data_IF_900906621700
#
_entry.id   IF_900906621700
#
_cell.length_a   1.000
_cell.length_b   1.000
_cell.length_c   1.000
_cell.angle_alpha   90.00
_cell.angle_beta   90.00
_cell.angle_gamma   90.00
#
_symmetry.space_group_name_H-M   'P 1'
#
loop_
_entity.id
_entity.type
_entity.pdbx_description
1 polymer ?
#
# COMPACT_ATOMS: atom_id res chain seq x y z
N UNK A 1 14.02 10.17 -36.94
CA UNK A 1 14.45 10.89 -36.03
C UNK A 1 14.95 10.46 -34.77
N UNK A 2 15.93 10.02 -34.40
CA UNK A 2 16.67 9.07 -33.21
C UNK A 2 16.09 10.32 -32.34
N UNK A 3 15.34 10.23 -30.95
CA UNK A 3 15.48 10.74 -30.21
C UNK A 3 16.27 9.99 -29.17
N UNK A 4 17.66 10.26 -28.94
CA UNK A 4 18.29 9.66 -27.63
C UNK A 4 18.01 11.01 -26.74
N UNK A 5 17.48 10.41 -25.56
CA UNK A 5 17.35 11.42 -24.32
C UNK A 5 18.58 11.27 -23.95
N UNK A 6 19.20 12.63 -23.53
CA UNK A 6 20.57 12.34 -23.21
C UNK A 6 20.05 12.04 -21.77
N UNK A 7 21.03 10.94 -20.51
CA UNK A 7 21.08 10.89 -19.53
C UNK A 7 19.55 10.46 -18.97
N UNK A 8 19.08 9.44 -19.77
CA UNK A 8 17.89 8.63 -19.28
C UNK A 8 18.46 7.43 -18.10
N UNK A 9 18.28 7.30 -17.34
CA UNK A 9 19.14 6.77 -15.90
C UNK A 9 18.63 4.91 -16.25
N UNK A 10 19.58 4.30 -16.46
CA UNK A 10 19.25 2.59 -17.10
C UNK A 10 18.20 1.75 -15.77
N UNK A 11 18.22 2.48 -15.02
CA UNK A 11 17.41 1.79 -13.45
C UNK A 11 17.12 3.09 -12.84
N UNK A 12 15.57 2.91 -12.40
CA UNK A 12 14.95 4.05 -11.66
C UNK A 12 13.85 3.18 -10.70
N UNK A 13 13.95 3.99 -9.05
CA UNK A 13 13.42 3.08 -8.30
C UNK A 13 12.43 3.74 -7.70
N UNK A 14 11.07 3.81 -8.11
CA UNK A 14 10.04 4.32 -7.32
C UNK A 14 9.46 3.77 -5.90
N UNK A 15 9.60 4.65 -4.54
CA UNK A 15 9.24 4.91 -3.89
C UNK A 15 8.42 5.70 -2.94
N UNK A 16 7.41 5.19 -2.26
CA UNK A 16 6.70 5.86 -1.61
C UNK A 16 5.67 4.96 -1.04
N UNK A 17 4.95 5.99 -0.47
CA UNK A 17 3.20 4.84 0.82
C UNK A 17 2.80 3.98 -0.33
N UNK A 18 2.07 3.00 0.07
CA UNK A 18 1.42 1.65 -0.45
C UNK A 18 0.17 2.56 -1.02
N UNK A 19 -0.17 2.19 -2.53
CA UNK A 19 -1.48 3.23 -3.17
C UNK A 19 -0.75 4.50 -3.88
N UNK A 20 0.00 4.62 -3.32
CA UNK A 20 0.22 6.12 -4.24
C UNK A 20 0.71 5.93 -5.85
N UNK A 21 0.57 4.99 -6.40
CA UNK A 21 0.51 4.93 -7.86
C UNK A 21 1.96 4.57 -8.39
N UNK A 22 2.24 3.60 -7.49
CA UNK A 22 3.51 3.84 -8.38
C UNK A 22 3.85 3.00 -9.16
N UNK A 23 2.88 1.70 -9.21
CA UNK A 23 2.94 1.01 -10.32
C UNK A 23 2.33 1.83 -11.54
N UNK A 24 1.75 2.22 -11.56
CA UNK A 24 0.79 3.19 -12.41
C UNK A 24 1.86 4.07 -13.57
N UNK A 25 2.76 4.82 -12.12
CA UNK A 25 3.60 5.39 -13.19
C UNK A 25 4.20 4.92 -13.33
N UNK A 26 5.36 3.35 -12.58
CA UNK A 26 6.23 2.79 -13.22
C UNK A 26 5.73 2.45 -15.10
N UNK A 27 4.34 2.00 -15.70
CA UNK A 27 3.95 1.66 -16.98
C UNK A 27 3.37 2.85 -17.51
N UNK A 28 3.64 4.23 -16.71
CA UNK A 28 3.19 5.12 -18.05
C UNK A 28 4.69 5.67 -18.47
N UNK A 29 5.73 5.67 -17.27
CA UNK A 29 7.97 6.25 -17.77
C UNK A 29 7.88 4.72 -18.79
N UNK A 30 7.37 3.80 -18.60
CA UNK A 30 7.62 2.16 -19.58
C UNK A 30 6.81 2.62 -21.08
N UNK A 31 5.84 3.58 -20.96
CA UNK A 31 4.76 3.74 -22.17
C UNK A 31 6.29 4.88 -22.50
N UNK A 32 5.97 5.91 -22.05
CA UNK A 32 7.00 7.23 -22.47
C UNK A 32 8.18 6.39 -23.59
N UNK A 33 8.99 5.38 -22.70
CA UNK A 33 10.41 5.35 -23.02
C UNK A 33 9.95 4.53 -24.64
N UNK A 34 9.32 3.22 -24.27
CA UNK A 34 9.06 2.59 -25.79
C UNK A 34 8.54 2.83 -26.31
N UNK A 35 6.89 4.07 -26.35
CA UNK A 35 6.24 4.21 -27.31
C UNK A 35 6.73 5.54 -27.68
N UNK A 36 7.09 6.32 -26.91
CA UNK A 36 6.94 7.55 -26.82
C UNK A 36 5.94 8.93 -27.28
N UNK A 37 5.08 7.86 -25.99
CA UNK A 37 3.82 8.13 -25.51
C UNK A 37 3.33 7.83 -24.59
N UNK A 38 2.26 8.39 -23.64
CA UNK A 38 2.04 7.86 -22.80
C UNK A 38 0.19 7.34 -23.43
N UNK A 39 0.42 5.96 -23.00
CA UNK A 39 -0.02 4.63 -23.86
C UNK A 39 0.14 3.20 -23.31
N UNK A 40 -0.61 3.06 -22.00
CA UNK A 40 -0.50 1.76 -21.14
C UNK A 40 -1.14 0.88 -21.80
N UNK A 41 -1.98 0.89 -22.46
CA UNK A 41 -2.88 -0.01 -22.81
C UNK A 41 -2.19 -1.33 -23.93
N UNK A 42 -1.35 -0.14 -25.13
CA UNK A 42 -0.64 -0.46 -26.23
C UNK A 42 0.34 -1.18 -25.38
N UNK A 43 0.96 -0.75 -24.43
CA UNK A 43 2.55 -0.97 -23.19
C UNK A 43 2.27 -2.99 -23.48
N UNK A 44 1.12 -2.66 -23.08
CA UNK A 44 1.19 -5.03 -23.05
C UNK A 44 1.32 -5.40 -23.78
N UNK A 45 1.08 -4.79 -25.01
CA UNK A 45 1.51 -5.53 -26.50
C UNK A 45 2.82 -5.64 -27.41
N UNK A 46 3.34 -4.47 -26.26
CA UNK A 46 4.74 -4.09 -26.81
C UNK A 46 5.66 -5.36 -26.35
N UNK A 47 6.07 -6.51 -27.39
CA UNK A 47 7.13 -7.13 -27.39
C UNK A 47 8.74 -6.56 -26.58
N UNK A 48 9.12 -5.61 -26.14
CA UNK A 48 10.24 -4.88 -25.67
C UNK A 48 9.99 -4.09 -24.08
N UNK A 49 8.42 -4.53 -23.62
CA UNK A 49 8.11 -4.50 -22.34
C UNK A 49 7.92 -6.17 -21.79
N UNK A 50 8.31 -5.74 -20.62
CA UNK A 50 8.10 -6.81 -19.28
C UNK A 50 8.08 -6.33 -18.39
N UNK A 51 6.95 -7.01 -17.64
CA UNK A 51 6.82 -6.90 -15.84
C UNK A 51 7.00 -8.37 -15.51
N UNK A 52 7.54 -7.80 -14.35
CA UNK A 52 7.76 -9.13 -13.61
C UNK A 52 6.75 -9.86 -13.02
N UNK A 53 6.48 -11.60 -13.33
CA UNK A 53 5.35 -12.15 -12.97
C UNK A 53 5.19 -12.45 -11.41
N UNK A 54 6.52 -13.13 -11.02
CA UNK A 54 6.37 -13.41 -9.73
C UNK A 54 7.74 -13.12 -9.14
N UNK A 55 7.52 -13.52 -7.75
CA UNK A 55 9.09 -12.75 -7.19
C UNK A 55 9.67 -14.09 -6.66
N UNK A 56 10.02 -15.38 -7.21
CA UNK A 56 10.99 -16.25 -7.27
C UNK A 56 12.31 -15.88 -8.36
N UNK A 57 13.58 -16.33 -7.62
CA UNK A 57 14.80 -16.55 -7.81
C UNK A 57 14.77 -16.61 -9.04
N UNK A 58 14.46 -18.26 -9.49
CA UNK A 58 14.77 -18.25 -11.00
C UNK A 58 13.94 -17.56 -12.22
N UNK A 59 12.21 -17.19 -12.03
CA UNK A 59 11.62 -16.75 -12.43
C UNK A 59 12.76 -15.31 -12.85
N UNK A 60 13.17 -14.30 -11.34
CA UNK A 60 14.19 -13.24 -11.95
C UNK A 60 15.41 -13.37 -12.90
N UNK A 61 16.05 -14.44 -12.11
CA UNK A 61 16.94 -15.24 -13.21
C UNK A 61 16.89 -15.23 -15.35
N UNK A 62 15.53 -15.73 -15.02
CA UNK A 62 14.77 -15.79 -16.19
C UNK A 62 14.92 -14.78 -17.54
N UNK A 63 14.30 -13.72 -16.56
CA UNK A 63 13.84 -12.44 -17.20
C UNK A 63 15.09 -11.65 -17.46
N UNK A 64 16.01 -11.52 -16.46
CA UNK A 64 17.34 -11.03 -16.69
C UNK A 64 18.29 -11.89 -17.46
N UNK A 65 18.43 -12.72 -17.65
CA UNK A 65 18.79 -13.75 -18.75
C UNK A 65 18.38 -13.35 -20.47
N UNK A 66 16.87 -13.06 -20.12
CA UNK A 66 15.84 -12.63 -21.57
C UNK A 66 16.34 -11.09 -21.87
N UNK A 67 16.51 -10.31 -20.91
CA UNK A 67 17.14 -8.79 -21.21
C UNK A 67 17.98 -8.99 -21.87
N UNK A 68 19.32 -9.50 -21.00
CA UNK A 68 20.38 -9.51 -21.87
C UNK A 68 20.36 -10.17 -23.36
N UNK A 69 20.06 -11.17 -23.74
CA UNK A 69 19.80 -11.71 -24.88
C UNK A 69 19.17 -11.10 -26.24
N UNK A 70 17.90 -10.10 -25.77
CA UNK A 70 17.44 -9.66 -26.63
C UNK A 70 18.08 -8.05 -27.55
N UNK A 71 19.18 -7.91 -26.91
CA UNK A 71 20.00 -7.04 -27.04
C UNK A 71 20.69 -6.85 -28.34
N UNK A 72 20.78 -8.35 -29.06
CA UNK A 72 20.64 -8.28 -30.39
C UNK A 72 19.16 -7.90 -31.53
N UNK A 73 18.62 -7.41 -30.90
CA UNK A 73 17.51 -6.52 -31.42
C UNK A 73 17.45 -4.92 -31.10
N UNK A 74 18.32 -4.61 -31.86
CA UNK A 74 18.55 -2.95 -31.53
C UNK A 74 17.45 -2.35 -31.57
N UNK A 75 16.77 -2.27 -30.19
CA UNK A 75 15.09 -0.95 -29.79
C UNK A 75 15.66 -1.32 -28.07
N UNK A 76 14.97 -0.13 -28.05
CA UNK A 76 14.69 -0.17 -26.33
C UNK A 76 14.08 -0.83 -25.72
N UNK A 77 14.38 -1.29 -24.31
CA UNK A 77 13.98 -2.50 -23.49
C UNK A 77 13.32 -1.74 -22.32
N UNK A 78 12.14 -2.47 -21.87
CA UNK A 78 11.68 -1.80 -20.24
C UNK A 78 11.56 -2.95 -19.50
N UNK A 79 11.83 -3.48 -18.16
CA UNK A 79 11.59 -4.29 -17.74
C UNK A 79 10.62 -3.49 -15.95
N UNK A 80 9.95 -3.65 -15.75
CA UNK A 80 9.30 -3.42 -15.00
C UNK A 80 9.42 -4.38 -13.38
N UNK A 81 9.88 -4.08 -12.17
CA UNK A 81 9.87 -5.14 -11.29
C UNK A 81 8.98 -4.54 -10.27
N UNK A 82 8.05 -5.18 -9.85
CA UNK A 82 6.85 -4.33 -8.99
C UNK A 82 7.05 -5.17 -7.61
N UNK A 83 6.97 -4.21 -6.76
CA UNK A 83 7.27 -4.85 -5.30
C UNK A 83 8.43 -5.72 -5.16
N UNK A 84 9.73 -4.81 -5.16
CA UNK A 84 11.01 -5.30 -5.13
C UNK A 84 11.31 -5.63 -3.55
N UNK A 85 10.22 -5.38 -3.01
CA UNK A 85 10.75 -5.49 -1.28
C UNK A 85 10.30 -6.53 -1.16
N UNK A 86 9.26 -7.26 -2.23
CA UNK A 86 8.82 -8.72 -1.84
C UNK A 86 10.16 -10.02 -2.25
N UNK A 87 10.80 -9.49 -2.99
CA UNK A 87 11.83 -10.12 -3.43
C UNK A 87 12.90 -10.22 -2.53
N UNK A 88 13.00 -11.95 -2.64
CA UNK A 88 14.15 -12.62 -1.20
C UNK A 88 15.63 -12.13 -1.46
N UNK A 89 16.03 -11.69 -0.55
CA UNK A 89 17.87 -11.25 -0.61
C UNK A 89 18.55 -11.94 -1.69
N UNK A 90 18.47 -13.39 -1.81
CA UNK A 90 18.89 -14.29 -3.07
C UNK A 90 18.30 -13.66 -4.32
N UNK A 91 16.79 -13.37 -4.95
CA UNK A 91 16.54 -12.72 -5.62
C UNK A 91 16.77 -11.43 -6.13
N UNK A 92 17.17 -10.42 -4.91
CA UNK A 92 17.54 -9.44 -5.15
C UNK A 92 18.56 -9.53 -5.79
N UNK A 93 19.70 -10.08 -5.13
CA UNK A 93 21.20 -10.12 -5.60
C UNK A 93 21.32 -10.72 -6.97
N UNK A 94 20.21 -10.99 -7.19
CA UNK A 94 20.55 -11.92 -8.78
C UNK A 94 20.28 -10.67 -9.95
N UNK A 95 19.54 -9.72 -9.39
CA UNK A 95 19.44 -8.36 -10.11
C UNK A 95 20.76 -7.50 -10.22
N UNK A 96 21.33 -7.49 -9.45
CA UNK A 96 22.97 -6.62 -9.36
C UNK A 96 23.73 -6.87 -9.94
N UNK A 97 23.69 -7.81 -10.98
CA UNK A 97 24.43 -7.77 -11.87
C UNK A 97 24.04 -6.91 -13.20
N UNK A 98 22.69 -7.24 -13.64
CA UNK A 98 22.39 -6.33 -14.87
C UNK A 98 21.85 -5.09 -14.58
N UNK A 99 21.95 -4.40 -12.88
CA UNK A 99 21.94 -3.36 -12.27
C UNK A 99 23.29 -2.46 -13.21
N UNK A 100 24.42 -3.44 -12.94
CA UNK A 100 25.77 -3.20 -13.17
C UNK A 100 26.13 -2.91 -14.16
N UNK A 101 25.82 -3.95 -15.19
CA UNK A 101 26.06 -4.25 -16.53
C UNK A 101 24.79 -4.02 -17.21
N UNK A 102 24.20 -2.68 -17.44
CA UNK A 102 22.87 -2.92 -18.02
C UNK A 102 22.66 -3.47 -19.27
N UNK A 103 21.39 -3.66 -20.46
CA UNK A 103 22.28 -4.02 -21.55
C UNK A 103 21.77 -2.38 -21.80
N UNK A 104 22.25 -2.71 -23.43
CA UNK A 104 22.27 -1.20 -24.27
C UNK A 104 20.89 -0.98 -24.37
N UNK A 105 19.93 0.66 -24.11
CA UNK A 105 18.93 0.37 -24.30
C UNK A 105 17.55 -0.04 -23.46
N UNK A 106 18.77 -0.75 -22.47
CA UNK A 106 17.74 -1.17 -21.19
C UNK A 106 17.08 -0.01 -20.15
N UNK A 107 15.96 -0.04 -19.88
CA UNK A 107 15.86 0.51 -18.68
C UNK A 107 14.85 -0.61 -17.46
N UNK A 108 15.36 -0.39 -16.79
CA UNK A 108 14.73 -1.11 -15.21
C UNK A 108 13.96 -0.05 -14.56
N UNK A 109 12.97 -0.50 -13.94
CA UNK A 109 12.30 0.41 -13.28
C UNK A 109 11.53 -0.34 -11.97
N UNK A 110 11.89 -0.46 -11.24
CA UNK A 110 11.80 -1.08 -9.55
C UNK A 110 10.80 0.00 -9.05
N UNK A 111 9.59 -0.97 -8.21
CA UNK A 111 9.05 0.04 -7.24
C UNK A 111 8.63 -0.97 -5.93
N UNK A 112 8.66 0.05 -5.11
CA UNK A 112 8.24 -0.68 -3.41
C UNK A 112 8.54 0.46 -2.14
N UNK A 113 9.41 -0.33 -1.44
CA UNK A 113 9.57 0.08 -0.19
C UNK A 113 10.89 0.14 -0.09
N UNK A 114 11.65 1.68 0.28
CA UNK A 114 12.95 1.63 0.06
C UNK A 114 13.88 0.85 1.14
N UNK A 115 13.42 0.68 2.69
CA UNK A 115 13.76 0.40 3.21
C UNK A 115 14.02 -1.14 3.53
N UNK A 116 13.24 -2.02 2.91
CA UNK A 116 13.21 -3.36 2.62
C UNK A 116 14.25 -4.09 1.29
N UNK A 117 14.85 -2.93 0.56
CA UNK A 117 15.44 -3.18 -0.42
C UNK A 117 16.90 -2.96 0.06
N UNK A 118 17.34 -3.75 -0.80
CA UNK A 118 18.76 -3.92 -0.46
C UNK A 118 19.95 -2.41 -0.73
N UNK A 119 20.97 -2.41 0.14
CA UNK A 119 21.64 -0.80 -0.24
C UNK A 119 22.39 -0.89 -1.75
N UNK A 120 22.72 -2.05 -1.96
CA UNK A 120 23.46 -2.42 -3.18
C UNK A 120 22.52 -2.10 -4.27
N UNK A 121 21.57 -2.36 -4.44
CA UNK A 121 20.23 -2.06 -5.43
C UNK A 121 20.26 0.12 -5.58
N UNK A 122 19.73 0.10 -4.12
CA UNK A 122 19.63 1.39 -3.94
C UNK A 122 20.74 2.35 -4.43
N UNK A 123 21.77 1.98 -4.27
CA UNK A 123 23.06 2.80 -4.68
C UNK A 123 22.92 2.78 -6.29
N UNK A 124 22.50 2.13 -7.03
CA UNK A 124 22.55 1.76 -8.85
C UNK A 124 21.29 2.10 -9.15
N UNK A 125 20.47 2.79 -8.58
CA UNK A 125 19.08 3.08 -8.96
C UNK A 125 18.64 4.94 -8.66
N UNK A 126 18.44 5.88 -9.76
CA UNK A 126 18.04 6.27 -9.76
C UNK A 126 16.19 6.58 -8.78
N UNK A 127 16.36 6.82 -8.04
CA UNK A 127 15.80 7.50 -6.48
C UNK A 127 14.94 8.45 -6.96
N UNK A 128 13.30 7.81 -7.18
CA UNK A 128 12.12 8.74 -7.75
C UNK A 128 10.81 8.57 -6.47
N UNK A 129 10.62 9.44 -5.57
CA UNK A 129 9.60 10.13 -4.74
C UNK A 129 8.29 9.82 -5.35
N UNK A 130 8.06 9.12 -5.58
CA UNK A 130 5.93 8.90 -5.64
C UNK A 130 5.60 9.47 -4.73
N UNK A 131 5.17 10.72 -4.29
CA UNK A 131 4.37 11.34 -3.01
C UNK A 131 2.88 11.32 -3.35
N UNK A 132 2.37 11.68 -2.26
CA UNK A 132 0.48 12.18 -2.10
C UNK A 132 0.53 13.66 -2.57
N UNK A 133 -0.59 13.16 -3.18
CA UNK A 133 -1.39 14.56 -3.53
C UNK A 133 -1.93 15.54 -2.66
N UNK A 134 -2.07 16.28 -3.28
CA UNK A 134 -2.93 17.76 -2.55
C UNK A 134 -4.84 17.01 -2.18
N UNK A 135 -5.26 16.97 -0.97
CA UNK A 135 -6.24 16.40 -0.69
C UNK A 135 -7.58 16.71 -1.96
N UNK A 136 -7.57 18.36 -1.86
CA UNK A 136 -8.09 19.04 -2.14
C UNK A 136 -8.41 18.87 -4.00
N UNK A 137 -7.35 18.04 -4.56
CA UNK A 137 -7.45 17.87 -5.93
C UNK A 137 -7.65 16.24 -6.01
N UNK A 138 -7.43 15.47 -5.00
CA UNK A 138 -7.99 14.04 -5.17
C UNK A 138 -9.37 14.24 -5.01
N UNK A 139 -10.01 15.06 -4.25
CA UNK A 139 -11.49 15.10 -3.66
C UNK A 139 -12.22 15.37 -5.09
N UNK A 140 -11.57 16.43 -5.59
CA UNK A 140 -12.06 17.21 -6.86
C UNK A 140 -12.26 15.84 -8.50
N UNK A 141 -11.18 15.33 -8.55
CA UNK A 141 -11.00 14.15 -9.31
C UNK A 141 -12.18 13.52 -8.82
N UNK A 142 -12.60 12.85 -7.67
CA UNK A 142 -13.21 11.91 -7.41
C UNK A 142 -15.02 12.40 -7.72
N UNK A 143 -15.07 13.77 -7.30
CA UNK A 143 -16.12 14.37 -7.87
C UNK A 143 -16.35 14.32 -9.56
N UNK A 144 -15.55 14.58 -10.50
CA UNK A 144 -15.18 14.47 -11.59
C UNK A 144 -15.97 13.05 -11.92
N UNK A 145 -15.48 12.31 -11.31
CA UNK A 145 -16.29 10.77 -11.44
C UNK A 145 -17.50 10.20 -10.79
N UNK A 146 -18.09 11.19 -10.21
CA UNK A 146 -19.60 10.84 -9.95
C UNK A 146 -19.48 10.76 -8.60
N UNK A 147 -18.25 10.77 -7.53
CA UNK A 147 -18.28 10.66 -6.16
C UNK A 147 -19.08 11.66 -5.43
N UNK A 148 -19.98 11.26 -4.30
CA UNK A 148 -20.47 12.36 -3.62
C UNK A 148 -19.82 13.89 -3.39
N UNK A 149 -20.13 14.68 -2.87
CA UNK A 149 -18.70 15.43 -2.28
C UNK A 149 -18.68 15.10 -0.98
N UNK A 150 -19.22 15.21 0.09
CA UNK A 150 -19.08 14.27 1.35
C UNK A 150 -17.99 13.76 1.37
N UNK A 151 -18.71 12.28 0.67
CA UNK A 151 -17.71 11.11 0.29
C UNK A 151 -16.35 11.24 -0.55
N UNK A 152 -16.38 11.94 -1.49
CA UNK A 152 -14.46 12.46 -1.79
C UNK A 152 -14.05 13.29 -0.87
N UNK A 153 -14.14 14.14 -0.10
CA UNK A 153 -13.37 14.36 0.68
C UNK A 153 -13.06 13.73 1.75
N UNK A 154 -14.21 12.93 2.65
CA UNK A 154 -13.35 11.80 3.44
C UNK A 154 -12.56 11.11 2.73
N UNK A 155 -12.70 10.83 1.59
CA UNK A 155 -11.62 9.34 1.30
C UNK A 155 -10.23 10.27 0.78
N UNK A 156 -10.70 11.32 0.32
CA UNK A 156 -9.43 11.87 0.28
C UNK A 156 -8.59 12.46 1.32
N UNK A 157 -9.14 12.81 2.49
CA UNK A 157 -8.32 13.07 3.93
C UNK A 157 -7.92 11.72 4.49
N UNK A 158 -9.12 10.58 4.71
CA UNK A 158 -8.47 9.46 4.70
C UNK A 158 -7.57 8.94 4.39
N UNK A 159 -7.08 8.98 2.75
CA UNK A 159 -5.80 8.37 2.02
C UNK A 159 -4.71 9.33 2.40
N UNK A 160 -4.69 9.98 2.94
CA UNK A 160 -3.61 11.21 2.89
C UNK A 160 -3.22 11.93 1.85
N UNK A 161 -4.01 11.95 0.70
CA UNK A 161 -3.78 12.20 -0.47
C UNK A 161 -3.41 11.15 -1.70
N UNK A 162 -3.47 9.74 -0.77
CA UNK A 162 -3.15 8.83 -1.83
C UNK A 162 -4.08 8.22 -2.99
N UNK A 163 -3.99 8.99 -3.98
CA UNK A 163 -4.85 8.32 -4.96
C UNK A 163 -5.66 7.44 -5.28
N UNK A 164 -4.62 6.12 -5.20
CA UNK A 164 -5.86 4.51 -5.36
C UNK A 164 -6.04 4.51 -3.53
N UNK A 165 -5.84 4.85 -3.13
CA UNK A 165 -6.27 4.42 -1.67
C UNK A 165 -8.02 5.84 -1.78
N UNK A 166 -7.57 6.38 -2.06
CA UNK A 166 -8.95 7.89 -1.55
C UNK A 166 -10.31 7.14 -2.65
N UNK A 167 -9.73 6.50 -4.55
CA UNK A 167 -10.57 5.57 -4.94
C UNK A 167 -11.11 4.42 -4.42
N UNK A 168 -10.57 3.51 -3.37
CA UNK A 168 -10.50 2.51 -2.72
C UNK A 168 -11.87 3.13 -1.58
N UNK A 169 -11.36 4.16 -0.98
CA UNK A 169 -12.29 4.14 0.09
C UNK A 169 -13.28 5.29 -0.44
N UNK A 170 -13.64 5.66 -1.26
CA UNK A 170 -14.74 6.37 -1.89
C UNK A 170 -15.63 5.21 -2.48
N UNK A 171 -15.16 3.98 -2.43
CA UNK A 171 -15.82 3.15 -2.82
C UNK A 171 -17.29 2.61 -1.68
N UNK A 172 -18.56 1.69 -2.03
CA UNK A 172 -19.41 1.92 -1.93
C UNK A 172 -19.13 0.82 -0.70
N UNK A 173 -18.22 -0.31 -1.04
CA UNK A 173 -18.32 -1.18 -0.51
C UNK A 173 -17.40 -1.41 0.96
N UNK A 174 -15.94 -0.37 1.02
CA UNK A 174 -15.32 0.46 2.28
C UNK A 174 -16.56 1.62 3.25
N UNK A 175 -16.76 2.22 2.42
CA UNK A 175 -17.84 3.10 3.41
C UNK A 175 -19.32 2.19 4.27
N UNK A 176 -19.62 0.90 3.51
CA UNK A 176 -20.31 0.64 4.14
C UNK A 176 -20.07 -0.37 5.47
N UNK A 177 -18.44 -0.96 4.85
CA UNK A 177 -17.24 -1.51 6.28
C UNK A 177 -17.31 -0.29 6.79
N UNK A 178 -16.61 0.38 7.02
CA UNK A 178 -16.25 1.57 8.04
C UNK A 178 -17.16 2.03 8.67
N UNK A 179 -18.80 2.14 8.25
CA UNK A 179 -19.93 2.41 9.08
C UNK A 179 -20.00 1.55 9.95
N UNK A 180 -19.43 0.11 9.81
CA UNK A 180 -20.49 -1.19 10.77
C UNK A 180 -19.24 -1.08 11.72
N UNK A 181 -17.89 -0.95 11.04
CA UNK A 181 -16.79 -0.99 12.16
C UNK A 181 -16.38 0.01 13.32
N UNK A 182 -16.80 1.63 12.94
CA UNK A 182 -16.72 2.73 14.08
C UNK A 182 -17.18 2.20 15.11
N UNK A 183 -18.37 1.63 15.47
CA UNK A 183 -19.40 1.07 16.68
C UNK A 183 -18.72 -0.26 17.29
N UNK A 184 -18.00 -0.77 16.21
CA UNK A 184 -17.22 -2.43 16.68
C UNK A 184 -16.05 -1.74 16.97
N UNK A 185 -15.47 -0.70 16.35
CA UNK A 185 -14.28 -0.41 17.48
C UNK A 185 -14.84 0.27 18.43
N UNK A 186 -15.38 1.12 18.84
CA UNK A 186 -15.73 1.18 20.45
C UNK A 186 -16.28 0.87 21.07
N UNK A 187 -16.90 -0.49 20.63
CA UNK A 187 -17.02 -1.78 21.37
C UNK A 187 -15.84 -2.57 22.19
N UNK A 188 -14.93 -2.26 21.14
CA UNK A 188 -13.55 -3.12 21.35
C UNK A 188 -12.84 -2.41 22.22
N UNK A 189 -12.86 -0.70 22.21
CA UNK A 189 -12.30 0.00 23.16
C UNK A 189 -12.42 0.31 24.68
N UNK A 190 -14.33 0.50 24.83
CA UNK A 190 -14.89 0.44 25.69
C UNK A 190 -16.02 -0.23 26.23
N UNK A 191 -16.30 -1.58 25.51
CA UNK A 191 -17.22 -2.18 25.61
C UNK A 191 -17.37 -3.87 26.13
N UNK A 192 -18.67 -4.24 26.40
CA UNK A 192 -18.35 -5.45 27.71
C UNK A 192 -18.63 -7.13 26.62
N UNK A 193 -18.75 -6.55 25.29
CA UNK A 193 -18.85 -8.15 24.47
C UNK A 193 -18.11 -7.70 23.15
N UNK A 194 -16.97 -7.32 22.83
CA UNK A 194 -16.24 -6.79 21.69
C UNK A 194 -15.96 -8.06 20.45
N UNK A 195 -15.83 -9.54 21.24
CA UNK A 195 -15.42 -10.61 20.00
C UNK A 195 -16.51 -10.52 19.39
N UNK A 196 -17.63 -11.04 19.72
CA UNK A 196 -18.56 -11.94 18.51
C UNK A 196 -18.75 -10.40 17.04
N UNK A 197 -19.05 -9.42 17.92
CA UNK A 197 -19.61 -8.34 16.74
C UNK A 197 -18.11 -8.11 16.00
N UNK A 198 -17.14 -8.31 16.53
CA UNK A 198 -15.63 -8.07 15.85
C UNK A 198 -15.52 -9.42 14.95
N UNK A 199 -16.34 -10.37 15.28
CA UNK A 199 -16.16 -11.60 14.72
C UNK A 199 -16.70 -11.69 13.23
N UNK A 200 -18.17 -11.12 13.89
CA UNK A 200 -19.15 -11.59 12.57
C UNK A 200 -19.46 -9.99 11.39
N UNK A 201 -18.42 -8.90 11.78
CA UNK A 201 -18.12 -8.03 10.62
C UNK A 201 -17.06 -8.55 9.56
N UNK A 202 -16.12 -9.35 10.15
CA UNK A 202 -15.06 -9.54 9.62
C UNK A 202 -15.48 -11.28 8.66
N UNK A 203 -16.28 -11.94 9.38
CA UNK A 203 -16.54 -13.42 8.72
C UNK A 203 -16.94 -13.33 7.82
N UNK A 204 -17.01 -14.48 6.61
CA UNK A 204 -17.42 -14.57 5.25
C UNK A 204 -17.93 -16.40 5.37
N UNK A 205 -18.63 -16.76 4.71
CA UNK A 205 -18.65 -17.88 4.03
C UNK A 205 -18.01 -18.43 3.30
N UNK A 206 -16.82 -19.13 3.28
CA UNK A 206 -15.94 -20.47 2.18
C UNK A 206 -16.31 -21.55 2.46
N UNK A 207 -16.64 -22.20 1.84
CA UNK A 207 -17.05 -23.83 1.28
C UNK A 207 -17.92 -24.24 2.78
N UNK A 208 -19.04 -22.96 3.17
CA UNK A 208 -20.08 -23.49 4.29
C UNK A 208 -19.54 -23.30 5.65
N UNK A 209 -18.03 -22.62 5.65
CA UNK A 209 -17.60 -22.81 6.74
C UNK A 209 -17.42 -21.27 7.07
N UNK A 210 -17.66 -20.70 8.40
CA UNK A 210 -17.15 -19.13 8.79
C UNK A 210 -15.64 -19.12 8.80
N UNK A 211 -15.17 -17.86 8.28
CA UNK A 211 -13.78 -17.47 8.43
C UNK A 211 -13.79 -16.19 8.34
N UNK A 212 -12.76 -16.13 9.23
CA UNK A 212 -12.46 -14.30 9.11
C UNK A 212 -11.64 -13.82 7.47
N UNK A 213 -11.82 -13.25 7.10
CA UNK A 213 -11.77 -12.23 5.92
C UNK A 213 -10.44 -11.66 6.42
N UNK A 214 -9.29 -11.65 5.73
CA UNK A 214 -7.95 -10.85 5.66
C UNK A 214 -7.71 -9.73 5.76
N UNK A 215 -8.86 -9.36 4.30
CA UNK A 215 -8.77 -8.24 3.73
C UNK A 215 -9.58 -6.85 4.54
N UNK A 216 -10.88 -7.68 5.12
CA UNK A 216 -11.61 -7.05 6.42
C UNK A 216 -10.84 -6.66 7.72
N UNK A 217 -10.37 -7.83 8.02
CA UNK A 217 -9.15 -7.80 9.45
C UNK A 217 -8.34 -6.44 8.77
N UNK A 218 -7.76 -6.34 8.28
CA UNK A 218 -6.69 -5.15 7.38
C UNK A 218 -7.37 -3.58 7.55
N UNK A 219 -8.46 -3.62 6.68
CA UNK A 219 -9.78 -2.69 6.92
C UNK A 219 -9.57 -2.17 8.19
N UNK A 220 -9.90 -3.37 9.45
CA UNK A 220 -10.68 -2.89 10.53
C UNK A 220 -9.39 -2.40 11.23
N UNK A 221 -8.04 -2.70 11.18
CA UNK A 221 -6.99 -2.34 12.03
C UNK A 221 -6.46 -1.01 11.43
N UNK A 222 -6.71 -0.57 9.54
CA UNK A 222 -6.05 0.30 8.92
C UNK A 222 -7.17 1.48 9.54
N UNK A 223 -8.43 1.36 10.18
CA UNK A 223 -9.28 2.46 10.68
C UNK A 223 -9.11 2.24 11.80
N UNK A 224 -8.62 1.58 12.79
CA UNK A 224 -8.31 1.50 14.11
C UNK A 224 -7.18 2.51 14.33
N UNK A 225 -6.36 2.18 13.72
CA UNK A 225 -4.51 3.04 13.68
C UNK A 225 -5.10 4.41 13.55
N UNK A 226 -5.86 4.56 12.41
CA UNK A 226 -5.89 6.04 12.10
C UNK A 226 -7.18 6.96 13.35
N UNK A 227 -7.56 5.91 13.66
CA UNK A 227 -8.34 6.87 14.85
C UNK A 227 -7.73 7.08 16.17
N UNK A 228 -6.87 5.77 16.73
CA UNK A 228 -5.46 6.14 17.59
C UNK A 228 -4.80 7.35 17.42
N UNK A 229 -4.24 7.44 16.06
CA UNK A 229 -3.34 8.62 15.79
C UNK A 229 -4.18 9.37 16.04
N UNK A 230 -4.91 10.25 15.48
CA UNK A 230 -5.88 11.43 15.46
C UNK A 230 -6.08 11.49 17.31
N UNK A 231 -6.64 10.33 18.28
CA UNK A 231 -6.72 11.05 19.44
C UNK A 231 -5.18 11.31 20.11
N UNK A 232 -4.32 10.77 19.32
CA UNK A 232 -2.39 10.69 20.20
C UNK A 232 -2.74 12.64 19.60
N UNK A 233 -2.71 12.67 17.77
CA UNK A 233 -2.96 14.24 17.68
C UNK A 233 -3.23 14.80 18.51
N UNK A 234 -4.61 14.82 19.08
CA UNK A 234 -4.96 15.64 19.64
C UNK A 234 -4.34 15.80 21.03
N UNK A 235 -4.25 14.56 21.48
CA UNK A 235 -3.29 15.41 22.86
C UNK A 235 -2.59 15.79 23.19
N UNK A 236 -1.19 15.78 21.76
CA UNK A 236 -0.31 16.29 21.81
C UNK A 236 -0.63 17.49 20.77
N UNK A 237 -1.51 18.33 21.19
CA UNK A 237 -2.24 20.28 20.34
C UNK A 237 -2.29 19.82 19.39
N UNK A 238 -1.96 19.07 18.27
CA UNK A 238 -2.14 19.21 16.72
C UNK A 238 -3.70 19.17 16.29
N UNK A 239 -3.89 19.72 15.31
CA UNK A 239 -5.29 19.99 15.06
C UNK A 239 -5.52 19.37 13.66
N UNK A 240 -5.10 18.24 13.09
CA UNK A 240 -4.70 17.57 12.08
C UNK A 240 -5.64 16.30 11.51
N UNK A 241 -6.60 16.10 11.52
CA UNK A 241 -7.54 14.46 11.58
C UNK A 241 -8.29 14.37 10.82
N UNK A 242 -7.95 12.74 10.45
CA UNK A 242 -8.07 12.05 9.14
C UNK A 242 -9.51 11.53 9.07
N UNK A 243 -10.37 11.68 10.85
CA UNK A 243 -11.25 10.66 10.73
C UNK A 243 -12.37 11.96 11.16
N UNK A 244 -12.74 12.74 10.19
CA UNK A 244 -13.95 13.76 10.28
C UNK A 244 -15.03 13.25 10.71
N UNK A 245 -15.69 11.99 10.17
CA UNK A 245 -16.40 11.26 10.31
C UNK A 245 -16.93 10.76 11.73
N UNK A 246 -15.83 10.67 12.57
CA UNK A 246 -15.59 9.56 13.82
C UNK A 246 -15.69 10.53 14.66
N UNK A 247 -15.53 11.73 14.79
CA UNK A 247 -14.86 12.79 15.98
C UNK A 247 -15.28 12.19 17.39
N UNK A 248 -16.80 12.01 17.69
CA UNK A 248 -17.22 11.35 19.18
C UNK A 248 -16.26 10.51 19.75
N UNK A 249 -15.92 9.22 18.72
CA UNK A 249 -15.34 8.02 19.26
C UNK A 249 -13.80 8.58 19.28
N UNK A 250 -13.27 9.64 18.56
CA UNK A 250 -12.04 10.09 18.55
C UNK A 250 -11.37 10.70 19.96
N UNK A 251 -12.29 11.32 20.44
CA UNK A 251 -12.26 12.61 21.34
C UNK A 251 -12.63 11.48 22.40
N UNK A 252 -13.11 10.56 23.29
CA UNK A 252 -13.46 9.62 23.93
C UNK A 252 -12.37 8.85 23.98
N UNK A 253 -11.74 8.72 23.11
CA UNK A 253 -10.08 8.12 22.96
C UNK A 253 -9.34 8.79 23.65
N UNK A 254 -9.02 9.71 22.99
CA UNK A 254 -8.17 11.18 23.58
C UNK A 254 -8.72 11.45 25.25
N UNK A 255 -9.86 11.50 26.07
CA UNK A 255 -10.08 11.99 27.05
C UNK A 255 -9.91 10.25 27.92
N UNK A 256 -10.47 8.94 27.30
CA UNK A 256 -9.75 7.71 28.12
C UNK A 256 -8.82 7.31 28.44
N UNK A 257 -7.94 7.60 27.54
CA UNK A 257 -6.51 6.60 27.68
C UNK A 257 -5.54 8.15 27.42
N UNK A 258 -4.38 7.86 28.19
CA UNK A 258 -3.28 8.55 28.31
C UNK A 258 -2.39 8.26 26.45
N UNK A 259 -1.39 9.16 26.73
CA UNK A 259 -0.74 8.78 25.43
C UNK A 259 0.03 7.77 25.27
N UNK A 260 0.39 7.39 26.43
CA UNK A 260 1.37 5.60 26.43
C UNK A 260 0.64 4.53 26.24
N UNK A 261 -0.86 4.64 26.69
CA UNK A 261 -2.00 3.49 26.37
C UNK A 261 -2.41 3.61 25.01
N UNK A 262 -2.61 5.19 24.40
CA UNK A 262 -2.79 5.20 22.68
C UNK A 262 -1.37 4.53 21.67
N UNK A 263 0.06 5.10 22.44
CA UNK A 263 1.04 4.00 21.66
C UNK A 263 1.36 2.36 21.74
N UNK A 264 0.83 2.35 23.03
CA UNK A 264 1.06 0.60 23.68
C UNK A 264 -0.22 0.38 22.49
N UNK A 265 -1.58 0.53 22.10
CA UNK A 265 -2.74 -0.12 21.66
C UNK A 265 -2.27 0.07 19.66
N UNK A 266 -1.38 0.87 19.68
CA UNK A 266 -0.92 1.34 17.96
C UNK A 266 0.36 0.17 17.68
N UNK A 267 1.08 -0.06 18.64
CA UNK A 267 2.15 -0.82 18.47
C UNK A 267 1.69 -2.13 18.13
N UNK A 268 0.81 -2.66 19.17
CA UNK A 268 0.39 -3.88 19.06
C UNK A 268 -0.52 -4.05 17.64
N UNK A 269 -1.03 -3.13 17.45
CA UNK A 269 -2.09 -3.31 16.14
C UNK A 269 -1.21 -3.39 14.84
N UNK A 270 0.07 -2.62 15.14
CA UNK A 270 1.07 -2.94 13.95
C UNK A 270 1.78 -4.06 13.57
N UNK A 271 1.75 -4.80 15.33
CA UNK A 271 2.52 -5.81 15.58
C UNK A 271 1.49 -6.91 14.54
N UNK A 272 0.71 -6.97 15.07
CA UNK A 272 -0.37 -7.70 14.64
C UNK A 272 -0.67 -7.85 13.00
N UNK A 273 -1.04 -6.79 12.61
CA UNK A 273 -0.68 -6.48 11.00
C UNK A 273 0.57 -6.54 10.41
N UNK A 274 1.79 -6.61 10.97
CA UNK A 274 2.87 -6.90 10.22
C UNK A 274 2.56 -8.52 10.57
N UNK A 275 2.80 -9.59 11.44
CA UNK A 275 2.56 -10.96 11.42
C UNK A 275 1.57 -11.44 10.51
N UNK A 276 0.42 -10.83 10.38
CA UNK A 276 -0.58 -11.34 9.27
C UNK A 276 -0.23 -11.24 8.04
N UNK A 277 0.64 -9.91 7.47
CA UNK A 277 1.38 -9.59 6.26
C UNK A 277 2.56 -11.04 5.97
N UNK A 278 3.70 -11.23 7.05
CA UNK A 278 4.60 -12.14 7.38
C UNK A 278 4.26 -13.42 7.03
N UNK A 279 3.09 -13.68 7.71
CA UNK A 279 2.75 -15.47 8.02
C UNK A 279 1.25 -15.54 7.53
N UNK A 280 1.46 -16.63 6.39
CA UNK A 280 0.00 -16.80 5.90
C UNK A 280 -0.58 -17.42 7.19
N UNK A 281 -0.76 -17.35 8.34
CA UNK A 281 -1.66 -17.73 9.72
C UNK A 281 -2.63 -17.25 9.43
N UNK A 282 -3.78 -17.98 9.86
CA UNK A 282 -5.51 -17.73 10.36
C UNK A 282 -5.29 -16.44 10.80
N UNK A 283 -5.97 -15.67 10.13
CA UNK A 283 -6.62 -14.27 10.06
C UNK A 283 -7.75 -14.15 11.41
N UNK A 284 -8.20 -15.48 11.81
CA UNK A 284 -9.53 -15.52 13.23
C UNK A 284 -8.29 -15.48 14.21
N UNK A 285 -7.17 -15.94 14.47
CA UNK A 285 -6.16 -16.20 15.52
C UNK A 285 -5.86 -14.83 15.57
N UNK A 286 -5.15 -13.92 14.45
CA UNK A 286 -4.53 -12.69 14.38
C UNK A 286 -5.81 -11.21 15.12
N UNK A 287 -7.31 -11.85 14.69
CA UNK A 287 -8.13 -11.04 15.39
C UNK A 287 -8.09 -11.46 16.87
N UNK A 288 -8.23 -12.31 17.31
CA UNK A 288 -8.39 -12.95 18.81
C UNK A 288 -7.08 -12.49 19.17
N UNK A 289 -6.08 -12.52 18.60
CA UNK A 289 -5.05 -11.69 19.75
C UNK A 289 -5.24 -10.18 19.59
N UNK A 290 -5.46 -9.82 18.72
CA UNK A 290 -5.43 -8.44 18.80
C UNK A 290 -6.33 -7.87 19.94
N UNK A 291 -7.92 -8.75 19.64
CA UNK A 291 -8.74 -7.90 20.53
C UNK A 291 -8.52 -8.40 22.27
N UNK A 292 -7.74 -9.27 22.19
CA UNK A 292 -6.92 -9.89 23.65
C UNK A 292 -5.96 -8.62 24.27
N UNK A 293 -5.18 -8.67 23.18
CA UNK A 293 -4.21 -7.09 23.27
C UNK A 293 -4.65 -5.63 23.45
N UNK A 294 -5.69 -5.30 22.83
CA UNK A 294 -5.71 -4.00 23.26
C UNK A 294 -7.07 -3.87 24.69
N UNK A 295 -7.83 -5.03 24.90
CA UNK A 295 -8.18 -5.35 26.48
C UNK A 295 -7.71 -5.31 27.94
N UNK A 296 -5.76 -5.17 27.56
CA UNK A 296 -5.31 -5.04 28.34
C UNK A 296 -4.78 -3.93 28.60
N UNK A 297 -5.55 -3.03 28.17
CA UNK A 297 -5.63 -1.62 28.44
C UNK A 297 -7.03 -0.74 28.43
N UNK A 298 -8.30 -1.54 28.51
CA UNK A 298 -9.02 -1.28 29.56
C UNK A 298 -8.93 -1.08 30.95
N UNK A 299 -9.26 0.38 31.17
CA UNK A 299 -9.41 0.78 32.90
C UNK A 299 -10.94 -0.37 33.82
N UNK A 300 -9.83 -0.96 34.53
CA UNK A 300 -11.37 -1.57 35.26
C UNK A 300 -11.76 -0.35 36.05
#
# INVERSE_FOLDING_TARGET
>A
MRYSIPNTPHAVFLVGPTGSGKKEYARRAASLYLLGREDTERLSECPFFQELPDYRIDTVRDVCAGLNQQVFARGRHCLIIPDAHKLTVQAQNTLLKTLEEPPEGALLILTGNEQAVLPTIRSRCMLVRVGTEDCVKVAARLKERGVDSDRARLAAILSDGVPSLAERYAGEEYISFRAQALPVIEDVLFGVTPFARASSLMEHKEEGKKRVSRDALCDFMDILLSLLRDALYEKLGKITFRNIDAKAIKNRVAEHFTTAEIQGMIAETLETRRVLTEFSGAAGAALDGLLVSLRKWEKQ
#
